data_IF_596510195099
#
_entry.id   IF_596510195099
#
_cell.length_a   1.000
_cell.length_b   1.000
_cell.length_c   1.000
_cell.angle_alpha   90.00
_cell.angle_beta   90.00
_cell.angle_gamma   90.00
#
_symmetry.space_group_name_H-M   'P 1'
#
loop_
_entity.id
_entity.type
_entity.pdbx_description
1 polymer ?
#
# COMPACT_ATOMS: atom_id res chain seq x y z
N UNK A 1 -45.60 37.90 -53.62
CA UNK A 1 -44.44 37.24 -53.81
C UNK A 1 -44.03 36.85 -52.29
N UNK A 2 -43.25 35.66 -52.24
CA UNK A 2 -42.93 34.82 -50.74
C UNK A 2 -41.46 35.19 -50.76
N UNK A 3 -40.88 36.04 -50.30
CA UNK A 3 -39.26 36.25 -49.83
C UNK A 3 -38.78 34.77 -48.80
N UNK A 4 -38.72 33.92 -49.47
CA UNK A 4 -37.70 32.75 -48.57
C UNK A 4 -36.15 33.27 -47.78
N UNK A 5 -36.32 33.07 -47.00
CA UNK A 5 -35.70 33.44 -45.60
C UNK A 5 -34.57 32.16 -45.51
N UNK A 6 -33.73 32.68 -46.68
CA UNK A 6 -32.16 30.89 -46.16
C UNK A 6 -31.89 31.19 -44.88
N UNK A 7 -32.21 30.42 -43.55
CA UNK A 7 -31.49 30.00 -42.56
C UNK A 7 -30.15 29.64 -43.40
N UNK A 8 -28.95 30.47 -43.11
CA UNK A 8 -27.51 30.01 -43.01
C UNK A 8 -27.40 29.40 -41.81
N UNK A 9 -27.18 28.11 -41.07
CA UNK A 9 -27.08 27.41 -40.44
C UNK A 9 -25.49 27.81 -40.12
N UNK A 10 -25.33 28.56 -39.28
CA UNK A 10 -24.11 28.72 -38.84
C UNK A 10 -23.49 27.17 -38.52
N UNK A 11 -22.42 26.65 -38.89
CA UNK A 11 -21.70 25.67 -38.81
C UNK A 11 -20.95 26.15 -37.82
N UNK A 12 -21.29 25.77 -36.51
CA UNK A 12 -20.02 26.36 -35.76
C UNK A 12 -18.84 25.35 -35.84
N UNK A 13 -17.66 26.30 -35.22
CA UNK A 13 -17.02 26.11 -35.80
C UNK A 13 -16.58 24.86 -34.73
N UNK A 14 -16.43 23.68 -34.99
CA UNK A 14 -16.15 22.30 -33.71
C UNK A 14 -15.01 22.05 -33.97
N UNK A 15 -14.12 22.71 -34.80
CA UNK A 15 -12.59 21.98 -34.64
C UNK A 15 -11.92 22.48 -33.44
N UNK A 16 -11.98 24.09 -32.52
CA UNK A 16 -11.79 24.11 -31.60
C UNK A 16 -11.82 23.26 -30.24
N UNK A 17 -13.23 23.25 -30.49
CA UNK A 17 -13.89 22.20 -29.70
C UNK A 17 -12.72 20.39 -29.48
N UNK A 18 -13.07 19.87 -30.73
CA UNK A 18 -12.06 18.90 -31.22
C UNK A 18 -10.46 18.91 -30.77
N UNK A 19 -10.29 20.05 -30.62
CA UNK A 19 -8.77 20.13 -30.67
C UNK A 19 -8.33 19.95 -28.74
N UNK A 20 -9.47 20.73 -28.02
CA UNK A 20 -9.15 20.59 -26.89
C UNK A 20 -9.87 19.33 -26.20
N UNK A 21 -10.72 18.67 -26.67
CA UNK A 21 -10.98 16.89 -26.66
C UNK A 21 -9.65 16.16 -26.92
N UNK A 22 -8.71 16.07 -28.37
CA UNK A 22 -7.68 15.56 -27.88
C UNK A 22 -6.76 16.34 -27.49
N UNK A 23 -6.67 16.98 -26.66
CA UNK A 23 -5.55 17.93 -25.64
C UNK A 23 -5.91 17.23 -24.51
N UNK A 24 -7.03 17.20 -24.03
CA UNK A 24 -7.45 16.54 -22.61
C UNK A 24 -7.39 14.99 -22.64
N UNK A 25 -7.35 14.20 -23.90
CA UNK A 25 -7.06 13.34 -23.90
C UNK A 25 -5.90 12.42 -24.23
N UNK A 26 -4.81 13.82 -25.04
CA UNK A 26 -2.96 13.46 -24.71
C UNK A 26 -2.77 13.31 -23.54
N UNK A 27 -2.92 14.68 -22.54
CA UNK A 27 -3.12 14.90 -21.36
C UNK A 27 -3.22 13.84 -20.35
N UNK A 28 -4.48 12.95 -20.73
CA UNK A 28 -4.72 11.80 -20.05
C UNK A 28 -4.60 10.80 -20.49
N UNK A 29 -4.20 10.42 -21.70
CA UNK A 29 -3.45 9.46 -21.58
C UNK A 29 -2.13 9.60 -21.23
N UNK A 30 -1.03 10.52 -21.75
CA UNK A 30 -0.15 10.77 -20.58
C UNK A 30 0.28 10.30 -19.42
N UNK A 31 -0.79 10.97 -18.49
CA UNK A 31 -0.57 10.75 -17.22
C UNK A 31 -0.93 9.12 -16.78
N UNK A 32 -2.01 8.32 -17.72
CA UNK A 32 -1.94 6.67 -17.70
C UNK A 32 -0.96 6.21 -17.81
N UNK A 33 -0.55 6.29 -18.92
CA UNK A 33 1.01 5.74 -18.82
C UNK A 33 2.15 6.09 -17.87
N UNK A 34 2.11 7.19 -17.72
CA UNK A 34 3.16 7.39 -16.40
C UNK A 34 2.82 6.93 -15.36
N UNK A 35 1.73 6.82 -14.70
CA UNK A 35 1.26 5.91 -13.68
C UNK A 35 1.01 4.39 -13.75
N UNK A 36 1.13 3.79 -15.25
CA UNK A 36 0.78 2.49 -15.15
C UNK A 36 2.66 2.40 -14.90
N UNK A 37 3.74 2.75 -15.06
CA UNK A 37 4.84 2.47 -15.12
C UNK A 37 5.39 2.50 -13.75
N UNK A 38 4.64 3.64 -12.89
CA UNK A 38 4.75 3.62 -11.80
C UNK A 38 4.42 2.54 -10.40
N UNK A 39 3.29 1.75 -10.97
CA UNK A 39 3.03 0.57 -10.25
C UNK A 39 3.73 -0.26 -9.77
N UNK A 40 4.10 -0.14 -8.56
CA UNK A 40 4.95 -1.66 -7.98
C UNK A 40 4.16 -2.98 -8.39
N UNK A 41 5.11 -3.59 -8.55
CA UNK A 41 4.94 -5.06 -8.58
C UNK A 41 4.14 -5.45 -8.03
N UNK A 42 2.66 -6.66 -8.44
CA UNK A 42 2.10 -6.76 -7.46
C UNK A 42 1.66 -8.58 -7.43
N UNK A 43 2.78 -8.91 -6.42
CA UNK A 43 3.51 -10.53 -5.90
C UNK A 43 1.85 -10.99 -6.04
N UNK A 44 0.77 -10.61 -5.36
CA UNK A 44 -0.67 -11.45 -5.09
C UNK A 44 -1.62 -11.75 -6.43
N UNK A 45 -1.07 -10.93 -7.15
CA UNK A 45 -1.74 -10.82 -8.62
C UNK A 45 -2.45 -12.37 -9.03
N UNK A 46 -1.45 -13.23 -9.21
CA UNK A 46 -1.93 -14.43 -9.15
C UNK A 46 -2.42 -15.59 -8.95
N UNK A 47 -2.87 -15.17 -7.53
CA UNK A 47 -3.83 -15.47 -6.31
C UNK A 47 -4.89 -15.54 -6.87
N UNK A 48 -6.13 -16.32 -6.81
CA UNK A 48 -7.88 -16.78 -7.23
C UNK A 48 -7.80 -15.79 -5.40
N UNK A 49 -9.35 -15.44 -5.50
CA UNK A 49 -9.95 -14.94 -4.75
C UNK A 49 -9.98 -15.93 -2.78
N UNK A 50 -10.33 -16.73 -3.03
CA UNK A 50 -10.42 -17.80 -2.36
C UNK A 50 -9.36 -17.89 -1.56
N UNK A 51 -8.47 -18.29 -2.59
CA UNK A 51 -6.71 -18.77 -1.62
C UNK A 51 -6.23 -16.96 -0.86
N UNK A 52 -6.56 -15.94 -1.44
CA UNK A 52 -5.93 -14.67 -1.13
C UNK A 52 -6.68 -14.87 0.60
N UNK A 53 -8.13 -14.97 0.38
CA UNK A 53 -8.87 -14.87 1.68
C UNK A 53 -8.14 -15.58 2.74
N UNK A 54 -7.84 -16.93 2.56
CA UNK A 54 -6.96 -17.92 3.12
C UNK A 54 -5.40 -17.75 3.47
N UNK A 55 -5.34 -16.85 2.64
CA UNK A 55 -3.51 -16.08 3.28
C UNK A 55 -3.62 -15.50 3.60
N UNK A 56 -5.29 -14.45 3.68
CA UNK A 56 -5.14 -13.29 5.02
C UNK A 56 -5.44 -13.86 6.21
N UNK A 57 -6.29 -14.88 6.62
CA UNK A 57 -6.70 -15.94 7.95
C UNK A 57 -5.61 -16.05 8.43
N UNK A 58 -4.82 -17.02 7.47
CA UNK A 58 -3.63 -17.65 8.11
C UNK A 58 -2.92 -16.49 8.59
N UNK A 59 -2.30 -15.37 7.89
CA UNK A 59 -1.25 -14.31 8.35
C UNK A 59 -2.33 -13.60 9.66
N UNK A 60 -3.39 -13.67 9.30
CA UNK A 60 -3.79 -12.88 11.09
C UNK A 60 -3.18 -13.49 11.89
N UNK A 61 -3.95 -15.26 11.88
CA UNK A 61 -3.62 -16.04 12.72
C UNK A 61 -2.30 -15.95 13.57
N UNK A 62 -1.32 -15.84 12.77
CA UNK A 62 -0.06 -16.11 13.21
C UNK A 62 0.80 -14.61 13.99
N UNK A 63 -0.07 -13.48 13.12
CA UNK A 63 0.43 -11.99 13.34
C UNK A 63 -0.17 -12.33 15.10
N UNK A 64 -1.65 -12.35 15.23
CA UNK A 64 -2.07 -12.54 17.03
C UNK A 64 -1.60 -13.24 17.70
N UNK A 65 -1.35 -14.52 17.09
CA UNK A 65 -0.14 -15.42 17.97
C UNK A 65 1.22 -15.28 18.44
N UNK A 66 1.72 -14.27 17.52
CA UNK A 66 3.30 -14.10 17.57
C UNK A 66 3.42 -12.55 18.72
N UNK A 67 2.14 -11.78 18.06
CA UNK A 67 1.87 -10.63 19.13
C UNK A 67 1.60 -11.28 20.32
N UNK A 68 0.77 -11.68 20.72
CA UNK A 68 0.53 -12.07 22.27
C UNK A 68 1.92 -13.12 22.74
N UNK A 69 2.74 -13.40 21.93
CA UNK A 69 3.92 -14.25 22.74
C UNK A 69 5.25 -13.54 22.62
N UNK A 70 5.04 -11.76 22.24
CA UNK A 70 6.38 -11.05 22.43
C UNK A 70 6.72 -10.81 23.72
N UNK A 71 7.62 -11.17 24.49
CA UNK A 71 8.38 -10.85 25.99
C UNK A 71 8.20 -9.03 26.29
N UNK A 72 7.24 -8.64 27.09
CA UNK A 72 7.09 -7.20 27.30
C UNK A 72 8.23 -6.95 27.71
N UNK A 73 8.61 -5.71 27.03
CA UNK A 73 9.77 -5.03 27.02
C UNK A 73 10.52 -4.44 28.52
N UNK A 74 11.09 -5.30 29.27
CA UNK A 74 11.31 -5.07 30.87
C UNK A 74 12.60 -3.95 30.24
N UNK A 75 12.37 -2.54 30.95
CA UNK A 75 13.19 -1.89 31.14
C UNK A 75 13.19 -2.26 33.09
N UNK A 76 14.60 -3.27 33.04
CA UNK A 76 15.14 -3.66 33.67
C UNK A 76 16.56 -2.72 34.24
N UNK A 77 15.81 -1.02 34.58
CA UNK A 77 17.12 -0.10 34.95
C UNK A 77 17.26 -0.34 36.51
N UNK A 78 18.03 -1.44 37.15
CA UNK A 78 18.22 -1.90 38.46
C UNK A 78 19.84 -1.65 38.72
N UNK A 79 19.95 -0.17 39.06
CA UNK A 79 20.85 0.38 39.66
C UNK A 79 21.11 0.01 40.85
N UNK A 80 21.54 -1.44 41.30
CA UNK A 80 22.40 -1.79 42.23
C UNK A 80 23.63 -1.42 42.47
N UNK A 81 23.70 0.21 43.53
CA UNK A 81 24.94 0.61 43.62
C UNK A 81 25.79 -0.26 44.74
N UNK A 82 26.46 -1.37 44.15
CA UNK A 82 27.08 -2.50 44.80
C UNK A 82 27.74 -3.41 44.66
N UNK A 83 27.39 -3.64 43.05
CA UNK A 83 27.62 -5.04 42.21
C UNK A 83 29.52 -4.85 41.92
N UNK A 84 29.74 -5.87 41.91
CA UNK A 84 31.22 -5.71 41.50
C UNK A 84 31.24 -6.14 39.96
N UNK A 85 32.68 -5.52 39.00
CA UNK A 85 32.33 -5.35 37.77
C UNK A 85 32.23 -6.46 36.99
N UNK A 86 32.22 -8.09 37.18
CA UNK A 86 32.10 -9.07 36.16
C UNK A 86 30.41 -9.17 36.48
N UNK A 87 29.84 -8.99 37.82
CA UNK A 87 28.45 -8.68 37.61
C UNK A 87 27.80 -7.80 36.67
N UNK A 88 28.11 -6.65 36.88
CA UNK A 88 28.08 -5.62 35.28
C UNK A 88 28.17 -6.04 34.31
N UNK A 89 29.26 -6.71 34.04
CA UNK A 89 29.16 -7.43 32.72
C UNK A 89 28.43 -8.13 32.21
N UNK A 90 28.07 -9.01 33.09
CA UNK A 90 26.90 -10.64 32.99
C UNK A 90 25.64 -9.64 32.94
N UNK A 91 25.08 -8.49 33.93
CA UNK A 91 23.87 -7.92 33.45
C UNK A 91 23.80 -7.15 31.76
N UNK A 92 24.88 -6.67 31.48
CA UNK A 92 24.89 -6.03 30.42
C UNK A 92 24.75 -7.07 29.25
N UNK A 93 25.21 -8.45 29.27
CA UNK A 93 25.38 -9.14 27.81
C UNK A 93 24.17 -9.93 28.31
N UNK A 94 23.63 -9.95 29.49
CA UNK A 94 22.24 -10.32 29.63
C UNK A 94 20.90 -9.38 29.15
N UNK A 95 21.18 -7.71 29.15
CA UNK A 95 20.22 -6.88 28.83
C UNK A 95 20.63 -6.95 27.56
N UNK A 96 21.87 -7.23 26.63
CA UNK A 96 22.12 -7.27 25.46
C UNK A 96 21.47 -8.24 24.51
N UNK A 97 21.60 -9.40 25.11
CA UNK A 97 20.93 -10.68 24.59
C UNK A 97 19.61 -10.70 24.35
N UNK A 98 18.37 -9.97 25.54
CA UNK A 98 17.16 -9.86 25.61
C UNK A 98 17.02 -8.75 24.57
N UNK A 99 17.61 -7.42 24.72
CA UNK A 99 16.97 -6.42 23.95
C UNK A 99 17.45 -6.81 22.12
N UNK A 100 18.86 -8.27 21.35
CA UNK A 100 18.95 -8.16 20.37
C UNK A 100 17.84 -9.60 20.03
N UNK A 101 16.56 -10.52 21.51
CA UNK A 101 15.91 -11.46 20.34
C UNK A 101 14.76 -10.47 20.37
N UNK A 102 14.44 -9.35 21.64
CA UNK A 102 13.22 -8.34 21.13
C UNK A 102 13.18 -7.85 19.67
N UNK A 103 14.21 -7.46 19.33
CA UNK A 103 14.09 -7.04 18.00
C UNK A 103 14.17 -7.41 16.99
N UNK A 104 14.43 -8.79 17.27
CA UNK A 104 14.23 -10.26 16.00
C UNK A 104 13.01 -10.27 16.11
N UNK A 105 12.06 -10.93 16.88
CA UNK A 105 10.81 -10.63 17.51
C UNK A 105 10.04 -10.12 16.99
N UNK A 106 10.12 -8.44 17.24
CA UNK A 106 9.55 -7.14 16.68
C UNK A 106 9.81 -7.02 15.14
N UNK A 107 10.81 -7.63 14.30
CA UNK A 107 11.39 -7.27 12.83
C UNK A 107 10.63 -8.73 12.35
N UNK A 108 10.48 -9.64 13.18
CA UNK A 108 10.05 -10.97 11.98
C UNK A 108 7.95 -10.69 12.14
N UNK A 109 7.40 -10.17 13.40
CA UNK A 109 6.38 -9.99 13.19
C UNK A 109 6.19 -8.61 12.47
N UNK A 110 6.82 -7.35 12.04
CA UNK A 110 6.60 -6.34 11.59
C UNK A 110 6.72 -6.97 10.11
N UNK A 111 7.31 -7.83 9.44
CA UNK A 111 7.72 -8.45 7.87
C UNK A 111 6.12 -8.82 7.96
N UNK A 112 5.44 -9.98 8.76
CA UNK A 112 4.38 -10.33 8.88
C UNK A 112 3.41 -9.53 8.56
N UNK A 113 2.87 -8.25 9.65
CA UNK A 113 2.29 -7.45 9.10
C UNK A 113 2.35 -6.69 7.72
N UNK A 114 3.59 -6.80 7.21
CA UNK A 114 3.82 -6.21 5.79
C UNK A 114 3.39 -6.50 5.04
N UNK A 115 3.38 -7.90 4.98
CA UNK A 115 2.99 -8.85 3.85
C UNK A 115 1.42 -9.11 3.94
N UNK A 116 1.02 -8.66 5.22
CA UNK A 116 -0.59 -8.94 5.78
C UNK A 116 -1.67 -7.53 5.27
N UNK A 117 -0.65 -6.65 5.14
CA UNK A 117 -1.30 -4.73 4.88
C UNK A 117 -1.06 -5.25 3.17
N UNK A 118 -0.29 -6.01 2.42
CA UNK A 118 -0.05 -6.30 0.93
C UNK A 118 -1.28 -6.90 0.76
N UNK A 119 -1.31 -7.85 1.19
CA UNK A 119 -2.38 -8.83 1.02
C UNK A 119 -3.93 -8.64 0.88
N UNK A 120 -4.24 -7.90 2.33
CA UNK A 120 -5.61 -6.70 2.25
C UNK A 120 -5.63 -6.19 1.63
N UNK A 121 -4.32 -4.66 0.96
CA UNK A 121 -4.62 -3.99 -0.72
C UNK A 121 -5.19 -4.97 -1.61
N UNK A 122 -4.55 -6.09 -1.96
CA UNK A 122 -4.66 -6.26 -2.84
C UNK A 122 -6.42 -6.93 -3.40
N UNK A 123 -6.85 -7.52 -1.82
CA UNK A 123 -8.50 -7.86 -1.64
C UNK A 123 -9.18 -6.10 -1.94
N UNK A 124 -8.53 -5.24 -1.43
CA UNK A 124 -9.56 -4.23 -1.36
C UNK A 124 -9.31 -3.55 -2.96
N UNK A 125 -8.21 -3.78 -3.89
CA UNK A 125 -7.86 -3.38 -5.28
C UNK A 125 -9.23 -4.66 -6.26
N UNK A 126 -9.14 -5.46 -5.53
CA UNK A 126 -10.02 -6.15 -6.22
C UNK A 126 -11.79 -5.83 -6.43
N UNK A 127 -11.57 -5.61 -5.14
CA UNK A 127 -13.45 -4.98 -4.56
C UNK A 127 -13.38 -3.62 -5.62
N UNK A 128 -13.04 -3.02 -5.57
CA UNK A 128 -13.05 -1.55 -6.38
C UNK A 128 -13.76 -1.59 -7.92
N UNK A 129 -13.23 -3.12 -8.34
CA UNK A 129 -13.69 -3.03 -9.88
C UNK A 129 -12.62 -2.76 -10.71
N UNK A 130 -12.64 -3.05 -12.26
CA UNK A 130 -11.82 -2.93 -13.00
C UNK A 130 -11.67 -1.70 -13.54
N UNK A 131 -12.85 -0.30 -13.56
CA UNK A 131 -13.19 0.89 -13.81
C UNK A 131 -12.89 1.85 -12.77
N UNK A 132 -12.13 1.59 -11.74
CA UNK A 132 -12.18 2.02 -10.33
C UNK A 132 -10.43 2.22 -10.77
N UNK A 133 -9.76 1.23 -10.96
CA UNK A 133 -8.53 1.19 -11.23
C UNK A 133 -8.27 2.24 -12.17
N UNK A 134 -8.75 1.81 -13.86
CA UNK A 134 -8.63 2.79 -14.91
C UNK A 134 -8.64 3.89 -14.27
N UNK A 135 -10.45 4.40 -14.13
CA UNK A 135 -10.21 6.20 -13.34
C UNK A 135 -8.93 6.75 -12.68
N UNK A 136 -8.49 5.89 -11.78
CA UNK A 136 -7.39 6.46 -10.82
C UNK A 136 -6.08 6.43 -11.62
N UNK A 137 -5.70 5.69 -12.82
CA UNK A 137 -4.72 5.86 -13.32
C UNK A 137 -4.51 7.14 -14.48
N UNK A 138 -5.82 7.52 -14.44
CA UNK A 138 -6.22 8.51 -15.59
C UNK A 138 -6.29 10.04 -14.48
N UNK A 139 -6.71 10.43 -13.71
CA UNK A 139 -6.88 11.11 -12.52
C UNK A 139 -5.58 11.41 -11.45
N UNK A 140 -5.28 10.36 -10.97
CA UNK A 140 -4.31 10.81 -10.34
C UNK A 140 -3.00 11.50 -10.55
N UNK A 141 -2.54 12.52 -9.92
CA UNK A 141 -1.53 13.33 -10.82
C UNK A 141 -0.31 13.64 -9.62
#
# INVERSE_FOLDING_TARGET
MKRSTIHRRRAGNVLPILLLLVLAMAGGGWNYWRNLKKEPPRPYAQYPDAELGQLISAYEGDVEQRGTSLPPARMQGQRRSGAMLDERVADFEAARRHGDAHRAASGALAGQEAVLRELRKEQARRAEGPLAVHLKRLTTI
#
